data_IF_429842680915
#
_entry.id   IF_429842680915
#
_cell.length_a   1.000
_cell.length_b   1.000
_cell.length_c   1.000
_cell.angle_alpha   90.00
_cell.angle_beta   90.00
_cell.angle_gamma   90.00
#
_symmetry.space_group_name_H-M   'P 1'
#
loop_
_entity.id
_entity.type
_entity.pdbx_description
1 polymer ?
#
# COMPACT_ATOMS: atom_id res chain seq x y z
N UNK A 1 -1.78 14.80 14.59
CA UNK A 1 -0.50 14.05 14.46
C UNK A 1 -0.27 14.13 12.94
N UNK A 2 0.34 14.75 12.38
CA UNK A 2 0.85 14.87 11.06
C UNK A 2 1.37 13.68 10.76
N UNK A 3 1.41 12.73 9.48
CA UNK A 3 2.26 12.05 9.35
C UNK A 3 3.54 12.24 8.89
N UNK A 4 4.74 12.31 9.24
CA UNK A 4 6.14 12.61 8.88
C UNK A 4 6.25 12.33 7.24
N UNK A 5 6.19 11.45 6.90
CA UNK A 5 5.92 10.84 5.52
C UNK A 5 4.83 9.48 6.10
N UNK A 6 4.12 9.37 4.61
CA UNK A 6 2.99 8.16 4.51
C UNK A 6 2.93 7.61 3.01
N UNK A 7 2.94 6.39 2.86
CA UNK A 7 2.36 5.76 1.46
C UNK A 7 1.39 5.62 1.66
N UNK A 8 -0.22 6.48 1.38
CA UNK A 8 -1.33 5.47 1.17
C UNK A 8 -1.49 4.91 -0.04
N UNK A 9 -2.55 3.23 0.07
CA UNK A 9 -2.20 2.10 -0.44
C UNK A 9 -4.32 2.49 -0.66
N UNK A 10 -4.69 1.83 -1.60
CA UNK A 10 -6.00 1.55 -1.80
C UNK A 10 -6.34 0.18 -1.98
N UNK A 11 -5.89 -0.61 -0.93
CA UNK A 11 -5.96 -1.81 -0.86
C UNK A 11 -6.77 -2.85 0.07
N UNK A 12 -7.13 -3.69 0.05
CA UNK A 12 -7.94 -4.66 0.95
C UNK A 12 -7.73 -4.66 2.16
N UNK A 13 -8.72 -4.77 3.14
CA UNK A 13 -8.40 -4.70 4.98
C UNK A 13 -7.48 -5.86 4.95
N UNK A 14 -6.52 -6.16 5.70
CA UNK A 14 -5.50 -6.91 5.88
C UNK A 14 -4.36 -7.37 4.94
N UNK A 15 -4.43 -6.43 3.87
CA UNK A 15 -3.31 -6.57 2.93
C UNK A 15 -2.82 -5.37 2.57
N UNK A 16 -2.06 -5.31 3.63
CA UNK A 16 -0.75 -3.88 3.29
C UNK A 16 -0.12 -3.53 2.52
N UNK A 17 0.39 -4.78 2.04
CA UNK A 17 1.45 -4.91 0.82
C UNK A 17 0.73 -5.24 -0.83
N UNK A 18 -0.72 -5.57 -0.32
CA UNK A 18 -1.30 -5.74 -1.95
C UNK A 18 -1.57 -7.19 -2.15
N UNK A 19 -1.35 -7.96 -2.97
CA UNK A 19 -1.48 -9.07 -3.50
C UNK A 19 -0.88 -10.12 -3.06
N UNK A 20 -1.54 -11.28 -2.42
CA UNK A 20 -1.27 -12.35 -1.43
C UNK A 20 -0.17 -13.47 -2.34
N UNK A 21 1.25 -13.91 -1.80
CA UNK A 21 1.89 -14.90 -2.65
C UNK A 21 2.88 -13.41 -4.32
N UNK A 22 2.29 -12.47 -4.41
CA UNK A 22 3.29 -11.96 -5.00
C UNK A 22 4.40 -10.89 -4.50
N UNK A 23 5.62 -11.37 -4.36
CA UNK A 23 6.85 -11.15 -3.69
C UNK A 23 7.21 -9.84 -4.66
N UNK A 24 7.51 -9.68 -6.04
CA UNK A 24 7.63 -8.82 -7.10
C UNK A 24 6.63 -7.29 -6.45
N UNK A 25 5.18 -7.50 -6.50
CA UNK A 25 4.46 -6.33 -6.22
C UNK A 25 4.67 -5.69 -4.38
N UNK A 26 4.93 -7.28 -3.86
CA UNK A 26 5.06 -6.30 -2.34
C UNK A 26 6.59 -5.65 -1.78
N UNK A 27 7.83 -6.39 -3.06
CA UNK A 27 8.40 -5.40 -3.16
C UNK A 27 8.43 -3.88 -3.32
N UNK A 28 7.66 -3.86 -4.53
CA UNK A 28 7.17 -2.37 -5.71
C UNK A 28 6.35 -1.46 -4.54
N UNK A 29 5.83 -2.16 -3.68
CA UNK A 29 5.01 -1.00 -2.43
C UNK A 29 5.91 -0.70 -1.68
N UNK A 30 7.46 -1.72 -0.98
CA UNK A 30 8.24 -1.39 0.42
C UNK A 30 9.32 -0.56 -0.57
N UNK A 31 9.10 -1.18 -1.94
CA UNK A 31 10.30 0.20 -2.65
C UNK A 31 9.93 1.74 -2.41
N UNK A 32 8.50 1.74 -3.29
CA UNK A 32 7.77 3.35 -3.20
C UNK A 32 7.64 3.75 -1.73
N UNK A 33 7.19 2.89 -0.38
CA UNK A 33 7.66 3.51 1.46
C UNK A 33 9.00 4.09 1.06
N UNK A 34 10.12 3.62 0.64
CA UNK A 34 11.20 4.21 1.39
C UNK A 34 11.47 4.74 0.56
N UNK A 35 11.38 4.84 -0.73
CA UNK A 35 12.06 6.59 -1.52
C UNK A 35 11.55 7.34 -1.19
N UNK A 36 10.08 7.33 0.02
CA UNK A 36 9.32 8.92 0.64
C UNK A 36 10.76 9.36 1.68
N UNK A 37 11.58 8.64 2.40
CA UNK A 37 12.81 9.19 3.42
C UNK A 37 13.79 9.65 2.30
N UNK A 38 13.43 9.67 0.84
CA UNK A 38 14.66 10.84 0.32
C UNK A 38 14.01 12.40 -0.22
N UNK A 39 12.65 12.17 0.96
CA UNK A 39 11.96 13.54 -0.01
C UNK A 39 12.91 14.74 1.33
N UNK A 40 13.17 15.84 0.78
CA UNK A 40 14.11 16.86 1.18
C UNK A 40 13.48 17.52 2.71
N UNK A 41 11.75 17.41 2.86
CA UNK A 41 11.05 17.90 3.32
C UNK A 41 9.58 17.36 4.02
N UNK A 42 9.29 16.77 4.62
CA UNK A 42 7.93 17.05 5.37
C UNK A 42 7.15 17.43 5.52
N UNK A 43 5.43 17.52 6.11
CA UNK A 43 4.69 16.16 5.89
C UNK A 43 5.02 15.74 4.16
N UNK A 44 4.94 14.29 4.37
CA UNK A 44 4.67 14.19 3.04
C UNK A 44 3.39 12.72 3.18
N UNK A 45 2.62 12.77 2.13
CA UNK A 45 1.52 11.69 1.90
C UNK A 45 1.47 11.27 0.51
N UNK A 46 1.99 10.29 -0.06
CA UNK A 46 2.01 9.90 -1.67
C UNK A 46 0.65 8.62 -1.65
N UNK A 47 0.47 8.87 -2.89
CA UNK A 47 -1.04 7.71 -3.21
C UNK A 47 -0.27 6.72 -3.96
N UNK A 48 -0.01 5.20 -3.25
CA UNK A 48 0.12 4.29 -4.33
C UNK A 48 -0.41 4.32 -5.96
N UNK A 49 0.11 4.11 -7.02
CA UNK A 49 -0.65 4.35 -8.10
C UNK A 49 -1.78 3.36 -8.37
N UNK A 50 -1.88 1.42 -7.71
CA UNK A 50 -2.33 0.63 -7.86
C UNK A 50 -3.12 0.43 -7.16
N UNK A 51 -4.34 0.57 -8.17
CA UNK A 51 -5.82 -0.56 -6.49
C UNK A 51 -5.86 -1.23 -6.54
N UNK A 52 -6.00 -1.99 -5.64
CA UNK A 52 -6.38 -3.54 -5.73
C UNK A 52 -7.63 -3.24 -4.76
N UNK A 53 -8.84 -3.84 -5.45
CA UNK A 53 -10.34 -3.90 -5.15
C UNK A 53 -10.42 -5.42 -4.49
N UNK A 54 -11.12 -5.44 -3.69
CA UNK A 54 -11.47 -6.58 -2.40
C UNK A 54 -11.95 -8.00 -3.45
N UNK A 55 -11.55 -8.62 -3.52
CA UNK A 55 -12.23 -10.01 -4.22
C UNK A 55 -12.89 -10.97 -3.06
N UNK A 56 -13.15 -10.53 -2.07
CA UNK A 56 -13.34 -11.29 -1.00
C UNK A 56 -15.19 -10.98 -0.53
N UNK A 57 -15.83 -10.43 -1.23
CA UNK A 57 -16.62 -10.34 -1.69
C UNK A 57 -17.84 -11.24 -1.93
N UNK A 58 -16.70 -12.57 -2.35
CA UNK A 58 -17.80 -14.17 -2.94
C UNK A 58 -18.30 -14.16 -1.64
N UNK A 59 -19.72 -14.46 -1.03
CA UNK A 59 -19.46 -15.43 0.18
C UNK A 59 -19.10 -16.65 -0.06
N UNK A 60 -18.10 -16.79 1.26
CA UNK A 60 -17.72 -17.93 1.59
C UNK A 60 -19.30 -19.05 2.01
N UNK A 61 -19.57 -20.22 1.28
CA UNK A 61 -21.09 -20.62 1.31
C UNK A 61 -20.37 -21.90 1.80
N UNK A 62 -20.52 -22.33 2.87
CA UNK A 62 -20.60 -23.04 3.93
C UNK A 62 -21.18 -24.19 3.11
#
# INVERSE_FOLDING_TARGET
MRPPRALYCEFPLGRPLGRPKDPAFQRQVLDTAFALLDRPEGPVLEKFPTIIEDEAEQPLIC
#
